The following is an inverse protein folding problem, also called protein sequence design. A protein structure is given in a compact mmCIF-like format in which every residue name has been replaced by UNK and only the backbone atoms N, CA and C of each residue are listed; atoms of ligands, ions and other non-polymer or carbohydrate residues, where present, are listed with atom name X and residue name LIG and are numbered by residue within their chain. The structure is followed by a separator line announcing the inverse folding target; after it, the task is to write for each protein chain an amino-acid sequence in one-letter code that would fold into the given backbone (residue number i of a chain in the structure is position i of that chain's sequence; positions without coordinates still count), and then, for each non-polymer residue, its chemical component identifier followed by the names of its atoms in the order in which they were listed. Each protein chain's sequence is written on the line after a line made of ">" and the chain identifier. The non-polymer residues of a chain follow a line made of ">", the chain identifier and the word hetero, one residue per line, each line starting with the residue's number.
data_IF_816371243368
#
_entry.id   IF_816371243368
#
_cell.length_a   1.000
_cell.length_b   1.000
_cell.length_c   1.000
_cell.angle_alpha   90.00
_cell.angle_beta   90.00
_cell.angle_gamma   90.00
#
_symmetry.space_group_name_H-M   'P 1'
#
loop_
_entity.id
_entity.type
_entity.pdbx_description
1 polymer ?
#
# COMPACT_ATOMS: atom_id res chain seq x y z
N UNK A 1 23.85 9.79 -15.51
CA UNK A 1 23.43 9.56 -14.42
C UNK A 1 24.28 8.47 -14.35
N UNK A 2 24.94 7.57 -13.46
CA UNK A 2 25.44 6.24 -12.93
C UNK A 2 24.33 5.38 -13.03
N UNK A 3 24.60 4.18 -13.55
CA UNK A 3 23.79 3.06 -12.80
C UNK A 3 23.76 2.85 -11.79
N UNK A 4 24.98 2.77 -11.25
CA UNK A 4 25.22 2.00 -9.36
C UNK A 4 24.04 3.18 -8.48
N UNK A 5 23.75 4.23 -8.97
CA UNK A 5 22.66 5.16 -8.13
C UNK A 5 21.62 4.53 -7.94
N UNK A 6 21.00 3.69 -8.89
CA UNK A 6 19.55 3.23 -9.37
C UNK A 6 19.63 1.74 -9.15
N UNK A 7 20.80 0.81 -8.64
CA UNK A 7 20.71 -0.10 -8.43
C UNK A 7 19.91 -0.88 -7.11
N UNK A 8 20.43 -0.29 -5.83
CA UNK A 8 19.47 -0.55 -4.48
C UNK A 8 18.19 -0.46 -4.56
N UNK A 9 17.96 0.66 -5.24
CA UNK A 9 16.33 1.02 -5.41
C UNK A 9 15.94 -0.11 -6.36
N UNK A 10 16.03 0.22 -7.66
CA UNK A 10 15.61 -1.36 -8.65
C UNK A 10 15.48 -2.52 -8.01
N UNK A 11 16.41 -2.51 -7.20
CA UNK A 11 16.65 -4.11 -6.46
C UNK A 11 15.08 -4.44 -5.59
N UNK A 12 15.12 -3.37 -4.72
CA UNK A 12 14.21 -2.81 -3.76
C UNK A 12 12.48 -3.39 -4.36
N UNK A 13 12.75 -2.70 -5.99
CA UNK A 13 10.94 -2.27 -6.18
C UNK A 13 10.80 -3.94 -7.00
N UNK A 14 11.55 -4.39 -7.70
CA UNK A 14 11.70 -6.13 -8.00
C UNK A 14 11.10 -6.96 -7.61
N UNK A 15 11.95 -6.97 -5.87
CA UNK A 15 11.70 -7.54 -4.73
C UNK A 15 10.45 -8.01 -4.06
N UNK A 16 9.71 -6.85 -4.28
CA UNK A 16 8.57 -6.14 -3.36
C UNK A 16 7.38 -6.76 -4.76
N UNK A 17 7.68 -6.23 -5.81
CA UNK A 17 6.75 -6.55 -7.05
C UNK A 17 6.63 -7.72 -6.94
N UNK A 18 7.93 -9.35 -7.33
CA UNK A 18 7.69 -10.44 -7.13
C UNK A 18 6.76 -10.90 -6.16
N UNK A 19 7.00 -10.72 -4.58
CA UNK A 19 6.22 -10.98 -2.88
C UNK A 19 5.04 -10.52 -3.54
N UNK A 20 4.38 -9.67 -3.76
CA UNK A 20 3.46 -8.74 -4.32
C UNK A 20 2.86 -10.13 -5.16
N UNK A 21 3.00 -10.14 -6.58
CA UNK A 21 2.98 -10.69 -7.30
C UNK A 21 2.61 -12.81 -6.70
N UNK A 22 3.46 -12.70 -5.92
CA UNK A 22 3.23 -14.47 -5.52
C UNK A 22 2.02 -14.30 -4.08
N UNK A 23 1.67 -13.25 -3.64
CA UNK A 23 0.38 -13.10 -3.08
C UNK A 23 -0.78 -13.20 -3.42
N UNK A 24 -0.84 -12.42 -4.63
CA UNK A 24 -2.23 -12.64 -5.58
C UNK A 24 -2.39 -13.54 -6.54
N UNK A 25 -1.55 -14.53 -6.56
CA UNK A 25 -1.46 -15.74 -7.30
C UNK A 25 -1.53 -16.73 -6.30
N UNK A 26 -1.40 -16.98 -5.14
CA UNK A 26 -1.41 -17.99 -4.36
C UNK A 26 -3.37 -17.59 -3.37
N UNK A 27 -3.29 -16.49 -3.59
CA UNK A 27 -4.42 -16.40 -2.85
C UNK A 27 -5.87 -15.83 -3.94
N UNK A 28 -5.42 -15.75 -5.11
CA UNK A 28 -6.63 -15.45 -6.17
C UNK A 28 -7.15 -14.23 -6.01
N UNK A 29 -6.59 -12.93 -5.33
CA UNK A 29 -7.17 -11.92 -5.44
C UNK A 29 -7.60 -11.48 -6.55
N UNK A 30 -8.61 -10.59 -6.75
CA UNK A 30 -9.17 -10.08 -7.93
C UNK A 30 -9.18 -8.70 -7.01
N UNK A 31 -8.98 -7.64 -7.92
CA UNK A 31 -10.09 -6.23 -7.72
C UNK A 31 -11.26 -6.17 -7.80
N UNK A 32 -11.75 -5.67 -6.70
CA UNK A 32 -13.04 -6.10 -6.38
C UNK A 32 -14.47 -4.72 -7.04
N UNK A 33 -15.16 -5.58 -7.88
CA UNK A 33 -15.90 -4.84 -9.09
C UNK A 33 -16.33 -3.18 -8.41
N UNK A 34 -17.14 -3.59 -7.30
CA UNK A 34 -17.78 -2.54 -6.54
C UNK A 34 -17.04 -1.58 -5.80
N UNK A 35 -15.51 -1.93 -5.27
CA UNK A 35 -14.90 -1.04 -4.85
C UNK A 35 -14.01 -0.14 -5.95
N UNK A 36 -14.11 -0.77 -7.15
CA UNK A 36 -13.34 -0.12 -8.33
C UNK A 36 -14.52 0.81 -8.64
N UNK A 37 -15.36 0.50 -8.73
CA UNK A 37 -17.15 1.68 -9.34
C UNK A 37 -17.03 2.68 -8.39
N UNK A 38 -16.88 2.48 -6.81
CA UNK A 38 -16.56 3.69 -5.94
C UNK A 38 -15.70 4.02 -5.97
N UNK A 39 -14.47 4.22 -6.16
CA UNK A 39 -13.13 5.09 -6.40
C UNK A 39 -13.71 5.46 -7.87
N UNK A 40 -13.95 5.08 -8.96
CA UNK A 40 -13.78 5.74 -10.34
C UNK A 40 -15.16 7.07 -9.44
N UNK A 41 -16.14 6.60 -9.51
CA UNK A 41 -17.29 7.63 -8.50
C UNK A 41 -16.62 8.56 -7.67
N UNK A 42 -16.02 8.37 -6.43
CA UNK A 42 -15.27 9.52 -5.91
C UNK A 42 -14.64 10.28 -6.60
N UNK A 43 -13.53 9.85 -7.39
CA UNK A 43 -12.81 10.54 -8.39
C UNK A 43 -13.94 11.68 -9.27
N UNK A 44 -14.79 11.20 -9.82
CA UNK A 44 -15.53 11.91 -10.71
C UNK A 44 -15.98 12.84 -10.18
N UNK A 45 -16.92 12.17 -8.66
CA UNK A 45 -17.82 13.13 -7.51
C UNK A 45 -17.02 14.67 -7.70
N UNK A 46 -15.54 15.21 -7.99
CA UNK A 46 -15.06 16.44 -8.08
C UNK A 46 -15.45 17.50 -8.74
N UNK A 47 -15.86 16.66 -10.16
CA UNK A 47 -15.79 16.98 -11.57
C UNK A 47 -17.60 18.23 -11.51
N UNK A 48 -17.33 18.66 -12.35
CA UNK A 48 -19.19 19.22 -12.89
C UNK A 48 -19.70 18.44 -13.60
N UNK A 49 -18.99 17.46 -14.52
CA UNK A 49 -19.94 16.19 -14.73
C UNK A 49 -18.99 15.31 -14.81
N UNK A 50 -19.73 14.45 -13.46
CA UNK A 50 -19.09 13.57 -13.32
C UNK A 50 -19.58 11.90 -13.93
N UNK A 51 -20.87 11.95 -14.97
CA UNK A 51 -20.64 10.50 -15.85
C UNK A 51 -19.97 10.91 -16.97
N UNK A 52 -19.37 12.24 -17.33
CA UNK A 52 -18.49 12.11 -18.73
C UNK A 52 -17.43 11.70 -17.83
N UNK A 53 -16.81 11.76 -16.85
CA UNK A 53 -15.76 10.97 -16.38
C UNK A 53 -15.62 9.53 -15.54
N UNK A 54 -16.97 9.06 -15.46
CA UNK A 54 -16.79 8.01 -15.28
C UNK A 54 -16.89 7.32 -16.49
N UNK A 55 -17.62 7.62 -17.53
CA UNK A 55 -17.60 6.76 -18.86
C UNK A 55 -16.26 6.97 -19.52
N UNK A 56 -15.27 8.18 -19.51
CA UNK A 56 -14.26 8.28 -19.92
C UNK A 56 -13.17 7.21 -19.01
N UNK A 57 -13.64 6.52 -17.79
CA UNK A 57 -12.51 5.59 -17.23
C UNK A 57 -13.17 3.79 -17.68
N UNK A 58 -14.55 3.56 -17.82
CA UNK A 58 -14.93 2.46 -18.57
C UNK A 58 -14.70 2.43 -20.23
N UNK A 59 -14.59 3.24 -20.69
CA UNK A 59 -14.67 3.11 -22.17
C UNK A 59 -12.94 3.65 -22.81
N UNK A 60 -11.80 3.58 -21.52
CA UNK A 60 -10.90 3.07 -21.75
C UNK A 60 -10.41 2.31 -20.61
N UNK A 61 -9.94 1.11 -21.51
CA UNK A 61 -9.06 -0.67 -20.61
C UNK A 61 -7.82 0.05 -20.06
N UNK A 62 -7.39 1.15 -20.27
CA UNK A 62 -6.18 1.19 -19.90
C UNK A 62 -5.98 1.85 -18.54
N UNK A 63 -6.89 3.05 -18.65
CA UNK A 63 -7.38 3.62 -17.18
C UNK A 63 -8.34 2.88 -16.41
N UNK A 64 -8.98 1.95 -16.84
CA UNK A 64 -10.12 0.82 -15.71
C UNK A 64 -8.71 0.14 -15.14
N UNK A 65 -7.65 -0.23 -16.29
CA UNK A 65 -6.73 -1.18 -14.90
C UNK A 65 -6.14 -0.49 -14.37
N UNK A 66 -5.61 0.86 -14.22
CA UNK A 66 -5.11 1.74 -13.74
C UNK A 66 -5.89 1.58 -11.82
N UNK A 67 -6.58 1.94 -11.97
CA UNK A 67 -7.71 1.97 -10.67
C UNK A 67 -8.19 0.57 -10.42
N UNK A 68 -8.02 -0.43 -11.37
CA UNK A 68 -8.32 -1.98 -10.81
C UNK A 68 -6.81 -2.65 -10.17
N UNK A 69 -5.72 -1.62 -10.74
CA UNK A 69 -4.48 -2.10 -10.25
C UNK A 69 -4.45 -1.36 -8.57
N UNK A 70 -4.99 -0.27 -8.48
CA UNK A 70 -4.99 0.95 -7.08
C UNK A 70 -5.76 -0.32 -5.96
N UNK A 71 -7.21 -0.65 -6.75
CA UNK A 71 -8.41 -1.33 -5.49
C UNK A 71 -7.23 -2.42 -5.21
N UNK A 72 -6.80 -3.10 -5.93
CA UNK A 72 -5.96 -4.35 -5.86
C UNK A 72 -5.01 -4.31 -5.42
N UNK A 73 -4.03 -3.20 -4.91
CA UNK A 73 -3.41 -2.93 -4.22
C UNK A 73 -3.51 -3.10 -2.64
N UNK A 74 -4.36 -2.24 -2.49
CA UNK A 74 -5.67 -1.36 -1.29
C UNK A 74 -5.83 -2.84 -0.72
N UNK A 75 -6.50 -4.09 -1.87
CA UNK A 75 -6.73 -5.16 -0.83
C UNK A 75 -6.12 -6.17 -0.86
N UNK A 76 -4.21 -5.81 -1.26
CA UNK A 76 -3.27 -6.90 -0.76
C UNK A 76 -2.98 -6.29 0.41
N UNK A 77 -2.97 -4.84 0.96
CA UNK A 77 -2.26 -4.45 2.23
C UNK A 77 -2.88 -4.98 3.04
N UNK A 78 -4.85 -4.90 2.87
CA UNK A 78 -5.51 -5.38 3.80
C UNK A 78 -5.57 -6.56 4.28
N UNK A 79 -5.37 -7.50 3.29
CA UNK A 79 -5.04 -9.12 3.38
C UNK A 79 -3.74 -9.66 4.31
N UNK A 80 -2.61 -8.64 3.81
CA UNK A 80 -1.41 -8.78 4.64
C UNK A 80 -1.61 -8.63 5.96
N UNK A 81 -2.55 -7.06 6.59
CA UNK A 81 -2.62 -6.77 7.70
C UNK A 81 -3.30 -7.32 8.52
N UNK A 82 -4.21 -8.53 7.89
CA UNK A 82 -5.42 -9.25 8.78
C UNK A 82 -4.65 -9.97 8.78
N UNK A 83 -3.50 -11.05 7.74
CA UNK A 83 -3.01 -12.01 8.21
C UNK A 83 -1.55 -11.63 9.60
N UNK A 84 -1.18 -10.39 9.26
CA UNK A 84 0.08 -10.22 10.08
C UNK A 84 -0.14 -9.84 11.57
N UNK A 85 0.69 -10.37 12.68
CA UNK A 85 0.45 -9.81 13.93
C UNK A 85 0.75 -8.51 14.06
N UNK A 86 -0.33 -7.84 14.61
CA UNK A 86 -0.53 -6.11 15.23
C UNK A 86 -0.37 -5.81 16.40
N UNK A 87 1.03 -4.88 16.80
CA UNK A 87 0.95 -4.96 18.14
C UNK A 87 0.80 -3.11 18.11
N UNK A 88 0.37 -2.80 19.22
CA UNK A 88 0.24 -1.33 19.30
C UNK A 88 0.93 -1.08 20.63
N UNK A 89 2.07 0.31 19.90
CA UNK A 89 3.17 0.64 20.74
C UNK A 89 2.10 1.94 21.15
N UNK A 90 2.33 2.32 22.77
CA UNK A 90 2.06 3.72 22.68
C UNK A 90 3.43 4.93 23.04
N UNK A 91 3.02 5.54 21.74
CA UNK A 91 4.16 6.63 21.61
C UNK A 91 3.77 8.17 21.83
N UNK A 92 5.21 8.85 22.26
CA UNK A 92 4.99 10.14 22.29
C UNK A 92 4.28 10.73 21.13
N UNK A 93 3.92 11.90 20.97
CA UNK A 93 3.57 12.93 19.90
C UNK A 93 5.11 13.35 18.87
N UNK A 94 5.68 13.52 19.86
CA UNK A 94 6.96 14.10 19.48
C UNK A 94 8.44 12.92 18.30
N UNK A 95 7.52 11.61 18.98
CA UNK A 95 7.75 10.42 18.38
C UNK A 95 7.38 9.76 16.94
N UNK A 96 5.96 10.01 16.76
CA UNK A 96 5.29 9.67 16.00
C UNK A 96 5.61 10.48 15.05
N UNK A 97 6.22 11.86 14.86
CA UNK A 97 6.49 12.73 13.90
C UNK A 97 7.64 12.82 13.31
N UNK A 98 8.70 11.88 13.78
CA UNK A 98 9.81 11.77 13.65
C UNK A 98 9.97 10.75 12.04
N UNK A 99 10.80 11.53 11.48
CA UNK A 99 10.96 10.78 9.76
C UNK A 99 12.01 9.42 10.76
N UNK A 100 11.44 8.55 9.56
CA UNK A 100 12.18 7.01 9.83
C UNK A 100 13.21 6.70 9.40
N UNK A 101 14.17 7.56 8.79
CA UNK A 101 15.81 7.43 8.82
C UNK A 101 16.39 8.24 10.59
N UNK A 102 15.36 8.70 11.09
CA UNK A 102 15.90 8.78 12.79
C UNK A 102 15.43 8.11 13.57
N UNK A 103 14.82 6.97 13.24
CA UNK A 103 14.24 5.87 13.88
C UNK A 103 15.60 4.61 14.64
N UNK A 104 16.38 5.19 15.90
CA UNK A 104 16.92 3.77 15.98
C UNK A 104 16.36 2.65 15.82
N UNK A 105 17.59 1.56 15.03
CA UNK A 105 16.91 0.08 14.66
C UNK A 105 16.31 -0.42 16.02
N UNK A 106 15.20 -1.15 15.99
CA UNK A 106 14.70 -1.45 17.66
C UNK A 106 15.86 -2.25 18.16
N UNK A 107 16.20 -1.98 19.18
CA UNK A 107 17.50 -2.60 20.17
C UNK A 107 16.36 -3.75 21.03
N UNK A 108 16.09 -4.78 20.85
CA UNK A 108 15.03 -5.33 21.41
C UNK A 108 14.68 -5.06 22.67
N UNK A 109 13.76 -5.16 23.40
CA UNK A 109 13.30 -5.46 24.73
C UNK A 109 13.85 -5.53 25.65
N UNK A 110 14.74 -4.68 26.00
CA UNK A 110 15.42 -4.99 27.37
C UNK A 110 14.37 -4.95 28.73
N UNK A 111 13.59 -6.16 28.65
CA UNK A 111 13.06 -6.17 29.94
C UNK A 111 13.45 -5.58 31.36
N UNK A 112 12.44 -4.67 31.85
CA UNK A 112 12.66 -4.02 33.19
C UNK A 112 13.18 -5.19 34.18
N UNK A 113 14.27 -5.60 34.51
CA UNK A 113 14.53 -6.79 35.67
C UNK A 113 13.68 -5.90 36.80
N UNK A 114 12.85 -7.20 37.78
CA UNK A 114 12.21 -6.59 38.89
C UNK A 114 13.32 -6.56 39.62
N UNK A 115 13.80 -5.17 40.62
CA UNK A 115 14.82 -5.60 41.77
C UNK A 115 13.45 -6.44 42.70
N UNK A 116 14.41 -6.83 43.68
CA UNK A 116 13.62 -7.29 45.03
C UNK A 116 13.25 -6.45 45.89
#
# INVERSE_FOLDING_TARGET
>A
LPAEMFTEQAQKRVKIGLIVSSIVDKNNLVADAEAVRETIEEMAATYQEPEDVINYYYSNEQQLSQIQNMVLEGQIVDFVLESARVIDKTVSYDEAVKREAELPADEGDESPEAED
#
